data_IF_980864018934
#
_entry.id   IF_980864018934
#
_cell.length_a   1.000
_cell.length_b   1.000
_cell.length_c   1.000
_cell.angle_alpha   90.00
_cell.angle_beta   90.00
_cell.angle_gamma   90.00
#
_symmetry.space_group_name_H-M   'P 1'
#
loop_
_entity.id
_entity.type
_entity.pdbx_description
1 polymer ?
#
# COMPACT_ATOMS: atom_id res chain seq x y z
N UNK A 1 -11.72 -18.58 -7.17
CA UNK A 1 -11.35 -16.97 -7.18
C UNK A 1 -12.93 -16.03 -7.04
N UNK A 2 -13.70 -16.58 -8.11
CA UNK A 2 -14.99 -15.76 -8.46
C UNK A 2 -15.98 -15.91 -6.95
N UNK A 3 -15.66 -16.90 -5.98
CA UNK A 3 -16.85 -17.07 -5.29
C UNK A 3 -16.33 -16.47 -3.81
N UNK A 4 -14.62 -16.21 -3.42
CA UNK A 4 -14.26 -15.19 -2.55
C UNK A 4 -14.44 -13.65 -2.77
N UNK A 5 -14.43 -12.93 -4.06
CA UNK A 5 -14.24 -11.95 -4.34
C UNK A 5 -15.87 -11.30 -3.93
N UNK A 6 -17.20 -12.12 -4.33
CA UNK A 6 -18.56 -12.01 -3.84
C UNK A 6 -18.34 -11.94 -2.20
N UNK A 7 -17.80 -12.91 -1.53
CA UNK A 7 -17.85 -12.55 -0.36
C UNK A 7 -17.72 -11.39 0.75
N UNK A 8 -16.48 -11.10 -0.32
CA UNK A 8 -15.49 -9.81 0.42
C UNK A 8 -16.43 -8.84 0.05
N UNK A 9 -17.62 -8.32 -1.20
CA UNK A 9 -18.02 -7.72 -1.49
C UNK A 9 -19.04 -7.60 -0.39
N UNK A 10 -19.50 -8.90 -0.45
CA UNK A 10 -21.14 -9.09 0.68
C UNK A 10 -21.15 -8.45 1.60
N UNK A 11 -19.42 -8.60 2.43
CA UNK A 11 -19.06 -8.32 3.89
C UNK A 11 -19.13 -6.89 4.09
N UNK A 12 -18.14 -6.47 2.72
CA UNK A 12 -17.97 -5.08 2.70
C UNK A 12 -19.67 -4.35 2.82
N UNK A 13 -20.20 -4.77 1.84
CA UNK A 13 -21.95 -4.31 2.05
C UNK A 13 -22.89 -4.49 3.55
N UNK A 14 -22.52 -5.64 3.92
CA UNK A 14 -23.48 -6.08 5.41
C UNK A 14 -22.61 -4.62 6.54
N UNK A 15 -21.27 -4.32 6.48
CA UNK A 15 -20.91 -3.81 7.40
C UNK A 15 -21.63 -2.40 7.42
N UNK A 16 -21.40 -2.17 6.46
CA UNK A 16 -21.77 -0.41 6.02
C UNK A 16 -23.18 0.02 6.08
N UNK A 17 -24.29 -0.80 5.69
CA UNK A 17 -25.48 -0.84 6.09
C UNK A 17 -26.15 -0.67 7.53
N UNK A 18 -25.20 -1.57 8.60
CA UNK A 18 -25.62 -1.41 10.09
C UNK A 18 -24.48 -0.79 10.69
N UNK A 19 -23.27 -0.34 10.58
CA UNK A 19 -22.64 1.03 10.73
C UNK A 19 -23.30 2.02 10.57
N UNK A 20 -24.30 2.55 9.64
CA UNK A 20 -24.72 3.80 9.45
C UNK A 20 -26.06 3.81 10.58
N UNK A 21 -26.71 2.98 11.21
CA UNK A 21 -27.83 2.34 11.96
C UNK A 21 -27.17 3.18 13.19
N UNK A 22 -26.02 2.64 13.61
CA UNK A 22 -25.25 2.88 14.83
C UNK A 22 -24.73 3.87 15.34
N UNK A 23 -24.42 5.00 14.13
CA UNK A 23 -24.05 6.02 14.16
C UNK A 23 -25.22 7.26 14.26
N UNK A 24 -26.31 6.69 13.31
CA UNK A 24 -27.26 7.42 13.27
C UNK A 24 -27.79 8.03 14.85
N UNK A 25 -28.40 7.10 15.85
CA UNK A 25 -28.52 7.62 16.58
C UNK A 25 -27.97 7.96 17.99
N UNK A 26 -27.14 8.60 17.39
CA UNK A 26 -26.03 9.28 18.33
C UNK A 26 -26.24 10.85 18.51
N UNK A 27 -27.32 11.24 18.64
CA UNK A 27 -27.63 12.70 18.42
C UNK A 27 -27.13 13.60 19.14
N UNK A 28 -25.59 13.98 19.43
CA UNK A 28 -25.43 15.14 20.33
C UNK A 28 -26.01 16.45 20.46
N UNK A 29 -26.70 16.66 20.96
CA UNK A 29 -27.48 18.19 21.16
C UNK A 29 -26.59 19.50 21.25
N UNK A 30 -25.25 19.43 21.13
CA UNK A 30 -24.16 20.52 21.21
C UNK A 30 -23.06 20.20 19.41
N UNK A 31 -23.37 20.71 18.66
CA UNK A 31 -22.81 21.00 17.24
C UNK A 31 -22.31 22.38 18.01
N UNK A 32 -20.80 22.82 18.15
CA UNK A 32 -19.99 23.58 17.96
C UNK A 32 -20.00 23.88 15.98
N UNK A 33 -20.52 25.68 16.51
CA UNK A 33 -20.44 25.55 14.64
C UNK A 33 -18.79 25.45 14.05
N UNK A 34 -18.92 25.12 12.73
CA UNK A 34 -17.63 24.56 12.62
C UNK A 34 -16.97 26.07 11.77
N UNK A 35 -15.66 26.36 12.44
CA UNK A 35 -14.88 27.04 12.34
C UNK A 35 -13.35 26.12 11.60
N UNK A 36 -13.21 26.82 10.40
CA UNK A 36 -12.00 26.47 9.59
C UNK A 36 -10.72 25.55 10.80
N UNK A 37 -10.49 24.64 10.13
CA UNK A 37 -9.89 23.58 11.34
C UNK A 37 -10.45 22.74 12.29
N UNK A 38 -12.03 22.78 11.82
CA UNK A 38 -13.07 21.57 12.70
C UNK A 38 -12.93 20.60 12.52
N UNK A 39 -13.61 19.38 13.28
CA UNK A 39 -13.77 18.06 12.79
C UNK A 39 -14.13 17.49 12.04
N UNK A 40 -13.47 16.62 11.20
CA UNK A 40 -13.93 15.81 10.11
C UNK A 40 -15.71 14.93 10.40
N UNK A 41 -16.66 14.83 9.65
CA UNK A 41 -17.76 14.52 10.67
C UNK A 41 -17.72 13.19 10.47
N UNK A 42 -18.11 12.63 11.65
CA UNK A 42 -17.88 11.50 11.90
C UNK A 42 -18.37 10.09 10.86
N UNK A 43 -18.29 9.18 10.44
CA UNK A 43 -18.26 8.06 9.62
C UNK A 43 -17.82 7.74 9.41
N UNK A 44 -18.48 6.28 8.17
CA UNK A 44 -17.57 5.14 7.91
C UNK A 44 -17.87 5.28 6.10
N UNK A 45 -16.64 5.71 5.52
CA UNK A 45 -16.57 6.07 4.70
C UNK A 45 -15.67 5.06 3.26
N UNK A 46 -16.70 3.80 2.55
CA UNK A 46 -16.05 3.08 1.76
C UNK A 46 -15.40 3.95 0.45
N UNK A 47 -14.15 3.37 0.22
CA UNK A 47 -13.79 3.80 -1.09
C UNK A 47 -13.02 2.95 -2.32
N UNK A 48 -12.57 3.71 -2.97
CA UNK A 48 -12.31 2.77 -4.69
C UNK A 48 -11.03 3.66 -4.96
N UNK A 49 -9.71 3.24 -5.03
CA UNK A 49 -8.92 4.17 -5.60
C UNK A 49 -7.85 3.26 -6.77
N UNK A 50 -7.41 3.83 -7.86
CA UNK A 50 -6.77 3.17 -8.59
C UNK A 50 -5.17 4.16 -8.95
N UNK A 51 -4.19 3.68 -9.21
CA UNK A 51 -2.95 4.81 -10.06
C UNK A 51 -2.43 3.52 -10.72
N UNK A 52 -1.13 4.71 -9.98
CA UNK A 52 0.47 4.16 -10.37
C UNK A 52 1.58 3.91 -9.23
N UNK A 53 2.28 2.96 -9.33
CA UNK A 53 3.05 2.63 -8.38
C UNK A 53 4.65 2.74 -9.11
N UNK A 54 5.93 3.82 -8.10
CA UNK A 54 7.02 3.55 -8.93
C UNK A 54 7.69 2.61 -7.79
N UNK A 55 8.26 1.65 -8.14
CA UNK A 55 9.08 0.28 -7.19
C UNK A 55 10.49 0.45 -7.26
N UNK A 56 11.15 0.12 -6.17
CA UNK A 56 12.39 -0.23 -6.20
C UNK A 56 12.54 -1.08 -4.53
N UNK A 57 13.90 -1.15 -4.44
CA UNK A 57 14.49 -1.93 -3.67
C UNK A 57 15.63 -1.25 -2.86
N UNK A 58 14.88 -1.40 -1.02
CA UNK A 58 16.26 -0.30 -0.56
C UNK A 58 17.59 -1.13 -0.58
N UNK A 59 18.63 -0.49 -1.53
CA UNK A 59 19.58 -0.36 -1.01
C UNK A 59 20.51 -0.37 -0.77
N UNK A 60 21.60 -0.16 0.34
CA UNK A 60 23.59 0.28 0.60
C UNK A 60 24.24 -0.32 -0.56
N UNK A 61 23.56 -1.46 -1.07
CA UNK A 61 25.20 -2.61 -1.47
C UNK A 61 24.63 -3.36 -2.96
N UNK A 62 23.71 -3.17 -3.26
CA UNK A 62 23.31 -3.58 -4.78
C UNK A 62 23.33 -2.49 -5.81
N UNK A 63 24.41 -2.76 -6.40
CA UNK A 63 24.80 -1.66 -7.27
C UNK A 63 23.73 -1.56 -8.45
N UNK A 64 22.90 -0.39 -9.28
CA UNK A 64 22.41 -0.13 -10.37
C UNK A 64 20.96 -0.72 -10.14
N UNK A 65 20.67 -0.97 -8.89
CA UNK A 65 18.80 -0.95 -8.91
C UNK A 65 18.63 0.05 -9.47
N UNK A 66 16.91 0.26 -10.68
CA UNK A 66 16.69 1.22 -11.09
C UNK A 66 14.95 0.60 -10.93
N UNK A 67 14.50 1.76 -10.56
CA UNK A 67 12.87 1.47 -10.41
C UNK A 67 11.92 1.24 -11.34
N UNK A 68 10.90 0.32 -11.13
CA UNK A 68 9.97 0.10 -12.65
C UNK A 68 8.54 0.37 -11.60
N UNK A 69 7.71 0.94 -13.27
CA UNK A 69 7.05 1.06 -13.14
C UNK A 69 5.88 -0.16 -12.69
N UNK A 70 4.37 0.16 -11.84
CA UNK A 70 3.61 -0.76 -11.75
C UNK A 70 2.09 -0.17 -11.67
N UNK A 71 1.42 -1.10 -11.87
CA UNK A 71 -0.21 -0.55 -11.14
C UNK A 71 -0.54 -0.74 -10.06
N UNK A 72 -1.22 0.06 -9.41
CA UNK A 72 -2.13 -0.21 -7.82
C UNK A 72 -3.46 -0.13 -8.51
N UNK A 73 -4.13 -0.75 -7.09
CA UNK A 73 -5.88 -0.66 -7.02
C UNK A 73 -6.33 -1.06 -5.78
N UNK A 74 -6.69 -0.02 -5.22
CA UNK A 74 -7.30 -0.02 -3.48
C UNK A 74 -8.63 0.18 -3.05
N UNK A 75 -9.24 -0.70 -2.44
CA UNK A 75 -10.46 -0.47 -1.62
C UNK A 75 -10.67 -0.59 -0.56
N UNK A 76 -11.13 -0.07 0.49
CA UNK A 76 -11.06 0.18 1.61
C UNK A 76 -12.42 0.81 2.23
N UNK A 77 -11.99 1.14 3.56
CA UNK A 77 -12.76 2.05 4.66
C UNK A 77 -12.11 3.19 5.17
N UNK A 78 -12.59 4.40 5.38
CA UNK A 78 -11.91 5.37 6.12
C UNK A 78 -12.97 5.55 7.08
N UNK A 79 -12.70 5.11 8.31
CA UNK A 79 -13.59 5.32 9.90
C UNK A 79 -13.10 6.30 10.08
N UNK A 80 -13.54 7.48 10.20
CA UNK A 80 -13.54 8.85 10.88
C UNK A 80 -14.21 8.66 11.93
N UNK A 81 -13.51 9.04 13.37
CA UNK A 81 -14.09 8.68 15.13
C UNK A 81 -14.84 9.95 15.12
N UNK A 82 -15.42 10.07 16.19
CA UNK A 82 -16.20 10.91 16.54
C UNK A 82 -15.63 12.26 17.60
N UNK A 83 -15.14 13.69 17.29
CA UNK A 83 -14.77 14.52 18.05
C UNK A 83 -13.27 14.65 18.05
N UNK A 84 -12.72 13.86 17.06
CA UNK A 84 -11.36 13.62 16.75
C UNK A 84 -10.54 13.72 15.39
N UNK A 85 -9.34 14.39 15.33
CA UNK A 85 -9.13 14.56 14.53
C UNK A 85 -8.32 13.18 13.70
N UNK A 86 -8.47 11.77 14.22
CA UNK A 86 -7.85 10.45 13.98
C UNK A 86 -8.78 9.64 13.55
N UNK A 87 -8.73 9.04 12.27
CA UNK A 87 -9.14 7.76 11.60
C UNK A 87 -8.79 7.07 11.58
N UNK A 88 -9.14 5.90 11.01
CA UNK A 88 -8.64 4.34 10.58
C UNK A 88 -9.05 3.89 9.55
N UNK A 89 -8.21 3.17 8.15
CA UNK A 89 -8.60 3.30 7.23
C UNK A 89 -7.77 2.10 6.21
N UNK A 90 -8.52 1.16 7.27
CA UNK A 90 -8.00 -0.24 6.96
C UNK A 90 -8.29 -0.39 4.81
N UNK A 91 -7.61 -1.01 4.38
CA UNK A 91 -7.62 -1.46 3.11
C UNK A 91 -6.88 -2.93 2.61
N UNK A 92 -7.49 -3.45 1.26
CA UNK A 92 -7.04 -4.11 0.35
C UNK A 92 -6.69 -4.02 -1.05
N UNK A 93 -5.30 -3.68 -1.30
CA UNK A 93 -4.54 -2.93 -2.19
C UNK A 93 -3.78 -4.30 -2.95
N UNK A 94 -3.92 -4.26 -4.23
CA UNK A 94 -3.04 -4.27 -5.00
C UNK A 94 -2.27 -3.60 -5.42
N UNK A 95 -0.78 -4.28 -5.39
CA UNK A 95 0.07 -3.08 -5.76
C UNK A 95 1.34 -4.13 -6.78
N UNK A 96 1.75 -3.75 -7.98
CA UNK A 96 3.06 -4.51 -8.38
C UNK A 96 3.85 -3.64 -7.83
N UNK A 97 4.68 -4.46 -7.24
CA UNK A 97 5.74 -4.26 -6.74
C UNK A 97 7.77 -5.12 -7.89
N UNK A 98 8.81 -4.33 -7.30
CA UNK A 98 9.90 -4.89 -8.14
C UNK A 98 10.70 -4.15 -8.31
N UNK A 99 12.06 -4.38 -8.99
CA UNK A 99 12.91 -3.38 -9.66
C UNK A 99 13.73 -3.97 -10.82
N UNK A 100 14.38 -3.51 -11.32
CA UNK A 100 15.25 -3.34 -11.83
C UNK A 100 16.96 -3.72 -11.76
N UNK A 101 17.50 -4.79 -11.79
CA UNK A 101 18.80 -4.67 -10.45
C UNK A 101 20.07 -5.59 -11.38
N UNK A 102 21.07 -5.50 -10.91
CA UNK A 102 22.01 -6.57 -10.99
C UNK A 102 22.33 -7.46 -10.19
N UNK A 103 22.39 -8.46 -10.17
CA UNK A 103 22.44 -8.91 -8.81
C UNK A 103 24.02 -9.68 -8.33
N UNK A 104 25.29 -9.60 -9.71
CA UNK A 104 26.41 -10.12 -9.73
C UNK A 104 27.25 -8.93 -10.34
N UNK A 105 28.49 -9.41 -9.96
CA UNK A 105 29.81 -8.43 -10.17
C UNK A 105 30.14 -8.56 -11.50
N UNK A 106 29.88 -8.04 -12.60
CA UNK A 106 30.09 -8.22 -14.02
C UNK A 106 28.87 -8.99 -14.63
N UNK A 107 27.61 -8.91 -13.80
CA UNK A 107 26.53 -9.07 -14.81
C UNK A 107 25.91 -7.93 -15.16
N UNK A 108 25.29 -7.68 -16.15
CA UNK A 108 24.63 -6.24 -17.29
C UNK A 108 23.27 -6.16 -16.47
N UNK A 109 22.75 -4.98 -15.90
CA UNK A 109 21.51 -5.04 -15.51
C UNK A 109 20.60 -5.07 -15.68
N UNK A 110 20.49 -6.26 -16.20
CA UNK A 110 19.19 -6.96 -16.87
C UNK A 110 18.00 -7.80 -16.36
N UNK A 111 18.60 -8.11 -14.85
CA UNK A 111 17.36 -8.59 -14.42
C UNK A 111 16.11 -7.45 -13.98
N UNK A 112 14.93 -8.00 -14.35
CA UNK A 112 13.50 -7.11 -14.07
C UNK A 112 12.78 -8.10 -13.29
N UNK A 113 12.31 -7.92 -12.74
CA UNK A 113 11.78 -8.29 -11.10
C UNK A 113 10.15 -7.62 -11.06
N UNK A 114 9.33 -8.39 -11.35
CA UNK A 114 8.19 -7.65 -11.27
C UNK A 114 7.12 -9.13 -10.18
N UNK A 115 6.67 -8.46 -9.21
CA UNK A 115 5.86 -8.75 -8.10
C UNK A 115 3.94 -8.56 -8.18
N UNK A 116 3.59 -9.41 -8.30
CA UNK A 116 1.90 -9.29 -8.20
C UNK A 116 1.65 -9.35 -6.67
N UNK A 117 1.30 -7.83 -5.81
CA UNK A 117 1.42 -8.32 -4.52
C UNK A 117 0.29 -7.80 -3.73
N UNK A 118 -0.89 -8.72 -2.93
CA UNK A 118 -1.81 -8.44 -2.08
C UNK A 118 -1.46 -7.86 -1.02
N UNK A 119 -2.39 -6.89 -0.48
CA UNK A 119 -1.64 -5.95 0.55
C UNK A 119 -2.79 -5.52 1.35
N UNK A 120 -2.71 -5.93 2.89
CA UNK A 120 -3.82 -5.34 3.87
C UNK A 120 -2.92 -3.80 4.44
N UNK A 121 -3.10 -2.73 4.24
CA UNK A 121 -2.18 -1.54 4.79
C UNK A 121 -3.39 -1.52 5.86
N UNK A 122 -3.12 -0.86 7.08
CA UNK A 122 -3.47 -0.66 7.82
C UNK A 122 -3.43 1.05 8.69
N UNK A 123 -4.16 2.18 7.97
CA UNK A 123 -3.17 2.84 8.64
C UNK A 123 -4.01 3.73 9.30
N UNK A 124 -3.77 4.59 10.28
CA UNK A 124 -4.27 5.47 10.95
C UNK A 124 -3.85 6.93 10.69
N UNK A 125 -5.02 7.58 10.35
CA UNK A 125 -5.10 8.71 9.85
C UNK A 125 -5.15 10.21 10.91
N UNK A 126 -4.47 11.26 10.42
CA UNK A 126 -4.82 12.71 11.44
C UNK A 126 -5.59 13.29 9.75
N UNK A 127 -7.36 13.93 10.11
CA UNK A 127 -7.50 14.09 9.12
C UNK A 127 -7.84 15.79 9.66
N UNK A 128 -7.81 16.75 8.44
CA UNK A 128 -7.78 18.19 8.32
C UNK A 128 -8.59 18.60 7.72
N UNK A 129 -9.98 18.95 8.01
CA UNK A 129 -11.11 19.75 7.45
C UNK A 129 -10.58 20.99 6.81
N UNK A 130 -10.48 21.09 5.24
CA UNK A 130 -10.16 22.82 4.61
C UNK A 130 -11.12 23.42 4.44
N UNK A 131 -12.26 23.22 4.03
CA UNK A 131 -13.86 23.27 3.64
C UNK A 131 -14.85 22.43 4.01
N UNK A 132 -15.99 22.73 3.69
CA UNK A 132 -17.33 22.12 3.83
C UNK A 132 -17.44 20.48 2.81
N UNK A 133 -16.52 20.91 1.84
CA UNK A 133 -16.09 19.84 0.81
C UNK A 133 -14.68 19.19 0.32
N UNK A 134 -14.28 19.70 0.92
CA UNK A 134 -12.62 19.61 1.15
C UNK A 134 -11.90 18.82 2.63
N UNK A 135 -10.97 17.91 2.37
CA UNK A 135 -10.15 17.49 3.72
C UNK A 135 -8.83 16.88 3.10
N UNK A 136 -8.28 17.52 3.89
CA UNK A 136 -7.03 16.75 4.10
C UNK A 136 -6.60 15.74 4.75
N UNK A 137 -5.71 14.39 3.90
CA UNK A 137 -5.16 13.74 5.36
C UNK A 137 -4.06 13.11 5.64
N UNK A 138 -3.45 12.44 6.23
CA UNK A 138 -2.26 12.13 6.90
C UNK A 138 -2.46 10.94 7.69
N UNK A 139 -1.62 9.70 7.29
CA UNK A 139 -1.70 8.56 7.83
C UNK A 139 -0.28 7.90 7.45
N UNK A 140 -0.41 6.92 8.80
CA UNK A 140 0.51 5.91 8.37
C UNK A 140 0.13 4.60 9.05
N UNK A 141 0.50 3.39 8.76
CA UNK A 141 0.71 2.17 9.18
C UNK A 141 0.80 0.73 9.02
N UNK A 142 1.46 -0.10 9.52
CA UNK A 142 1.28 -1.32 9.11
C UNK A 142 1.16 -1.69 8.15
N UNK A 143 1.59 -2.42 6.83
CA UNK A 143 1.18 -3.36 5.81
C UNK A 143 1.76 -4.78 5.90
N UNK A 144 0.46 -5.13 5.92
CA UNK A 144 0.74 -6.98 5.58
C UNK A 144 0.54 -7.80 3.79
N UNK A 145 1.72 -7.58 3.37
CA UNK A 145 1.58 -8.44 1.67
C UNK A 145 1.63 -9.52 1.38
N UNK A 146 1.48 -10.42 0.67
CA UNK A 146 1.64 -11.26 0.10
C UNK A 146 1.69 -11.51 -1.54
N UNK A 147 2.33 -12.03 -2.00
CA UNK A 147 2.70 -12.42 -3.63
C UNK A 147 2.03 -13.51 -4.17
N UNK A 148 1.03 -12.61 -4.94
CA UNK A 148 0.11 -13.90 -5.66
C UNK A 148 0.58 -14.68 -7.03
N UNK A 149 1.71 -13.86 -7.35
CA UNK A 149 2.46 -13.62 -8.53
C UNK A 149 3.53 -12.99 -9.20
N UNK A 150 3.80 -13.28 -10.50
CA UNK A 150 4.91 -12.35 -11.14
C UNK A 150 5.52 -12.96 -11.87
N UNK A 151 6.70 -12.31 -12.49
CA UNK A 151 7.57 -11.95 -14.02
C UNK A 151 8.66 -11.83 -13.59
N UNK A 152 9.92 -12.64 -13.80
CA UNK A 152 11.28 -12.36 -13.74
C UNK A 152 11.68 -12.76 -15.02
N UNK A 153 12.44 -11.32 -15.76
CA UNK A 153 13.08 -11.38 -16.58
C UNK A 153 14.86 -11.34 -16.51
N UNK A 154 15.57 -12.28 -16.92
CA UNK A 154 16.84 -12.41 -16.57
C UNK A 154 17.50 -13.18 -18.27
N UNK A 155 18.64 -12.51 -19.01
CA UNK A 155 19.42 -12.91 -19.95
C UNK A 155 17.86 -13.30 -21.24
N UNK A 156 16.98 -12.20 -21.20
CA UNK A 156 16.00 -12.66 -22.44
C UNK A 156 14.68 -13.59 -22.48
N UNK A 157 14.98 -14.50 -20.60
CA UNK A 157 14.08 -15.39 -20.47
C UNK A 157 13.02 -14.91 -19.18
N UNK A 158 12.14 -15.30 -19.42
CA UNK A 158 11.07 -15.46 -18.30
C UNK A 158 10.67 -16.57 -17.63
N UNK A 159 10.84 -16.05 -16.24
CA UNK A 159 11.11 -17.08 -15.26
C UNK A 159 10.16 -16.52 -14.00
N UNK A 160 8.86 -17.13 -13.35
CA UNK A 160 7.99 -17.09 -12.32
C UNK A 160 9.04 -16.23 -11.31
N UNK A 161 8.45 -15.46 -10.74
CA UNK A 161 9.00 -14.71 -9.79
C UNK A 161 8.69 -15.82 -7.88
N UNK A 162 7.89 -16.66 -8.42
CA UNK A 162 7.56 -16.98 -6.92
C UNK A 162 7.38 -18.38 -7.01
N UNK A 163 8.11 -19.42 -6.37
CA UNK A 163 7.71 -20.93 -6.44
C UNK A 163 8.60 -21.82 -7.70
N UNK A 164 9.64 -20.94 -8.26
CA UNK A 164 10.77 -21.64 -9.17
C UNK A 164 11.82 -22.43 -8.38
N UNK A 165 12.38 -23.66 -8.93
CA UNK A 165 13.23 -24.25 -8.62
C UNK A 165 14.37 -23.42 -9.40
N UNK A 166 14.83 -22.86 -9.00
CA UNK A 166 15.95 -21.88 -9.26
C UNK A 166 16.39 -21.10 -8.53
N UNK A 167 17.56 -20.32 -8.72
CA UNK A 167 18.25 -19.44 -7.88
C UNK A 167 17.90 -18.01 -7.44
N UNK A 168 16.65 -17.79 -7.49
CA UNK A 168 15.78 -16.70 -8.10
C UNK A 168 14.56 -16.82 -6.61
N UNK A 169 14.81 -18.00 -5.25
CA UNK A 169 13.50 -17.74 -5.05
C UNK A 169 12.99 -16.83 -3.83
N UNK A 170 12.18 -15.45 -4.55
CA UNK A 170 11.94 -14.41 -3.58
C UNK A 170 10.82 -14.62 -2.56
N UNK A 171 10.71 -14.16 -1.62
CA UNK A 171 9.89 -14.95 -0.58
C UNK A 171 8.15 -13.93 -1.09
N UNK A 172 7.38 -14.53 -0.72
CA UNK A 172 6.17 -14.27 -0.62
C UNK A 172 5.44 -13.27 0.28
N UNK A 173 5.92 -13.33 1.59
CA UNK A 173 5.37 -12.51 2.38
C UNK A 173 6.56 -11.80 2.79
N UNK A 174 5.80 -9.93 2.69
CA UNK A 174 6.76 -8.94 3.16
C UNK A 174 5.19 -8.59 4.11
N UNK A 175 6.02 -7.44 4.81
CA UNK A 175 5.76 -6.92 6.14
C UNK A 175 6.78 -5.46 6.38
N UNK A 176 6.02 -4.39 6.06
CA UNK A 176 6.31 -2.93 6.35
C UNK A 176 5.35 -1.69 7.02
N UNK A 177 6.38 -1.07 6.80
CA UNK A 177 5.18 0.42 7.17
C UNK A 177 5.09 1.21 5.76
N UNK A 178 3.85 1.92 5.91
CA UNK A 178 3.77 3.64 5.18
C UNK A 178 3.07 4.15 5.38
N UNK A 179 3.61 5.40 4.73
CA UNK A 179 3.33 7.20 4.79
C UNK A 179 2.12 7.50 3.47
N UNK A 180 1.05 7.61 3.85
CA UNK A 180 -0.25 8.39 3.21
C UNK A 180 -0.44 9.57 3.04
N UNK A 181 -0.75 10.28 2.13
CA UNK A 181 -1.24 11.68 2.19
C UNK A 181 -2.52 11.28 0.94
N UNK A 182 -3.57 11.86 1.69
CA UNK A 182 -5.17 12.24 0.56
C UNK A 182 -5.21 13.28 0.59
N UNK A 183 -5.95 13.42 -0.40
CA UNK A 183 -6.58 15.18 -0.69
C UNK A 183 -8.56 14.75 -0.90
N UNK A 184 -9.32 15.13 -0.16
CA UNK A 184 -10.72 14.52 -1.18
C UNK A 184 -11.14 15.52 -1.27
N UNK A 185 -11.89 15.71 -2.30
CA UNK A 185 -13.31 17.04 -2.70
C UNK A 185 -14.11 16.17 -3.12
N UNK A 186 -15.01 16.36 -2.18
CA UNK A 186 -16.88 16.17 -2.51
C UNK A 186 -16.71 14.35 -1.93
N UNK A 187 -16.47 13.25 -3.29
CA UNK A 187 -16.19 12.31 -3.24
C UNK A 187 -15.25 11.61 -4.13
N UNK A 188 -14.22 12.93 -4.74
CA UNK A 188 -13.29 12.62 -5.71
C UNK A 188 -11.75 12.94 -4.69
N UNK A 189 -11.02 11.52 -4.79
CA UNK A 189 -9.91 11.49 -4.03
C UNK A 189 -8.42 11.74 -4.62
N UNK A 190 -7.40 12.30 -4.23
CA UNK A 190 -6.27 11.93 -4.78
C UNK A 190 -5.16 11.50 -3.60
N UNK A 191 -4.45 10.21 -3.80
CA UNK A 191 -3.82 10.02 -2.88
C UNK A 191 -2.29 9.67 -3.13
N UNK A 192 -1.39 9.92 -2.19
CA UNK A 192 0.11 9.41 -2.44
C UNK A 192 0.45 8.63 -1.56
N UNK A 193 1.49 7.97 -1.68
CA UNK A 193 2.08 7.25 -0.64
C UNK A 193 3.44 6.75 -0.33
N UNK A 194 4.39 6.28 0.41
CA UNK A 194 5.37 5.56 0.22
C UNK A 194 5.43 4.91 1.63
N UNK A 195 6.01 3.29 0.72
CA UNK A 195 6.00 2.21 1.54
C UNK A 195 7.53 1.72 1.58
N UNK A 196 7.94 1.21 2.85
CA UNK A 196 9.10 0.41 3.35
C UNK A 196 8.68 -1.01 3.85
N UNK A 197 9.68 -2.18 3.12
CA UNK A 197 9.26 -2.84 3.50
C UNK A 197 10.24 -3.62 4.49
N UNK A 198 10.21 -4.59 5.36
CA UNK A 198 11.33 -5.19 6.88
C UNK A 198 11.99 -6.15 6.25
N UNK A 199 10.79 -6.83 5.67
CA UNK A 199 11.12 -8.41 4.91
C UNK A 199 12.29 -8.36 3.93
N UNK A 200 13.29 -8.80 4.45
CA UNK A 200 14.23 -9.24 3.09
C UNK A 200 13.81 -9.98 2.11
N UNK A 201 13.86 -9.63 0.35
CA UNK A 201 13.11 -10.42 -0.44
C UNK A 201 13.78 -12.06 -0.82
N UNK A 202 14.80 -11.82 0.02
CA UNK A 202 15.39 -13.66 -0.26
C UNK A 202 16.00 -13.77 1.64
N UNK A 203 15.97 -15.11 1.53
CA UNK A 203 16.54 -15.61 2.91
C UNK A 203 18.21 -15.81 2.46
N UNK A 204 18.79 -15.43 4.08
CA UNK A 204 20.68 -15.51 3.73
C UNK A 204 21.11 -14.25 3.31
N UNK A 205 21.67 -14.27 2.50
CA UNK A 205 22.95 -12.99 2.75
C UNK A 205 23.25 -12.71 1.29
N UNK A 206 23.47 -11.81 0.37
CA UNK A 206 23.22 -10.97 -0.59
C UNK A 206 25.14 -11.45 -1.38
N UNK A 207 25.83 -11.52 -0.37
CA UNK A 207 27.56 -11.68 -0.41
C UNK A 207 27.72 -11.19 0.95
N UNK A 208 28.99 -11.02 0.82
CA UNK A 208 29.94 -9.94 1.77
C UNK A 208 30.24 -8.68 0.82
N UNK A 209 30.58 -7.60 1.83
CA UNK A 209 30.98 -6.11 1.69
C UNK A 209 32.60 -6.18 1.38
N UNK A 210 33.10 -5.52 1.22
CA UNK A 210 34.59 -4.83 1.14
C UNK A 210 35.64 -5.04 2.24
N UNK A 211 34.66 -5.31 3.45
CA UNK A 211 35.22 -5.75 4.94
C UNK A 211 34.72 -6.67 5.36
N UNK A 212 34.33 -7.90 5.02
CA UNK A 212 33.91 -9.26 5.08
C UNK A 212 32.72 -9.28 5.82
N UNK A 213 32.26 -8.14 5.67
CA UNK A 213 30.77 -8.07 6.27
C UNK A 213 29.28 -9.05 5.48
N UNK A 214 28.73 -9.56 6.21
CA UNK A 214 27.77 -10.38 5.37
C UNK A 214 26.58 -9.18 5.31
N UNK A 215 26.20 -9.24 3.87
CA UNK A 215 24.92 -8.33 3.62
C UNK A 215 23.83 -8.79 3.44
N UNK A 216 22.73 -8.57 3.78
CA UNK A 216 21.44 -9.01 4.11
C UNK A 216 20.67 -8.66 1.94
N UNK A 217 19.75 -9.41 1.96
CA UNK A 217 19.17 -9.18 0.70
C UNK A 217 18.62 -7.92 0.84
N UNK A 218 18.07 -6.80 0.02
CA UNK A 218 17.09 -5.60 -0.18
C UNK A 218 15.95 -5.96 0.34
N UNK A 219 15.41 -5.14 0.63
CA UNK A 219 13.66 -4.88 1.20
C UNK A 219 12.91 -4.45 0.20
N UNK A 220 11.44 -4.31 0.05
CA UNK A 220 10.69 -3.54 -0.81
C UNK A 220 10.60 -1.98 -0.79
N UNK A 221 10.40 -1.38 -1.41
CA UNK A 221 10.20 0.25 -1.36
C UNK A 221 9.42 0.66 -2.69
N UNK A 222 8.32 0.97 -2.37
CA UNK A 222 7.24 1.73 -3.46
C UNK A 222 6.70 3.00 -3.14
N UNK A 223 6.53 3.88 -4.14
CA UNK A 223 5.51 4.96 -3.82
C UNK A 223 5.03 4.83 -5.40
N UNK A 224 3.24 6.18 -4.86
CA UNK A 224 2.52 5.31 -5.75
C UNK A 224 1.27 7.13 -5.76
N UNK A 225 0.79 6.85 -6.58
CA UNK A 225 -0.25 8.17 -6.47
C UNK A 225 -1.70 7.14 -6.89
N UNK A 226 -2.51 7.19 -6.87
CA UNK A 226 -3.82 6.83 -6.77
C UNK A 226 -4.99 8.04 -6.74
N UNK A 227 -5.68 7.83 -7.77
CA UNK A 227 -6.98 8.83 -7.98
C UNK A 227 -8.61 7.80 -7.60
N UNK A 228 -9.39 8.09 -7.04
CA UNK A 228 -10.27 7.53 -6.61
C UNK A 228 -11.91 8.20 -6.18
N UNK A 229 -12.88 7.15 -5.39
CA UNK A 229 -13.92 7.78 -5.65
C UNK A 229 -14.16 6.98 -4.01
N UNK A 230 -14.67 8.34 -3.05
CA UNK A 230 -15.67 7.83 -1.65
C UNK A 230 -16.83 7.69 -1.55
N UNK A 231 -17.82 7.18 -1.11
CA UNK A 231 -19.38 7.00 -1.17
C UNK A 231 -19.86 7.62 -0.15
#
# INVERSE_FOLDING_TARGET
MRKILSILLCIAFSVTSNAQDVFESAEHPYRPQSTYGSYVKPGVHPYLRTGVSCNDYTSVQVRGVKSVWGFTAEAGVDFFFTDTYFGFKPALRYITKGAKASWAQGDPANTKIYQQTLELPLDVTVNFRLSDDATFQVGTGPYFAYGMGGTTYYNNRSYATFGGTGTMEIRKFDVGCGLVCSAVYRHFTATMGAEAGFVPIRSGYAGQDNRGKNVRWPCNRSFYLMFGYEF
#
